data_IF_301160256252
#
_entry.id   IF_301160256252
#
_cell.length_a   1.000
_cell.length_b   1.000
_cell.length_c   1.000
_cell.angle_alpha   90.00
_cell.angle_beta   90.00
_cell.angle_gamma   90.00
#
_symmetry.space_group_name_H-M   'P 1'
#
loop_
_entity.id
_entity.type
_entity.pdbx_description
1 polymer ?
#
# COMPACT_ATOMS: atom_id res chain seq x y z
N UNK A 1 -14.45 -15.80 -14.71
CA UNK A 1 -13.65 -14.63 -13.66
C UNK A 1 -14.08 -14.72 -12.15
N UNK A 2 -15.07 -14.87 -11.86
CA UNK A 2 -14.81 -15.12 -9.85
C UNK A 2 -15.23 -13.96 -9.50
N UNK A 3 -15.06 -12.59 -10.20
CA UNK A 3 -15.43 -11.63 -9.32
C UNK A 3 -16.56 -10.95 -9.68
N UNK A 4 -16.76 -10.24 -8.75
CA UNK A 4 -18.38 -9.42 -9.05
C UNK A 4 -18.37 -8.31 -9.98
N UNK A 5 -19.47 -7.71 -10.55
CA UNK A 5 -19.52 -7.65 -11.49
C UNK A 5 -18.88 -5.40 -11.08
N UNK A 6 -18.51 -4.63 -12.04
CA UNK A 6 -18.32 -3.13 -11.59
C UNK A 6 -19.31 -2.30 -11.62
N UNK A 7 -19.80 -1.42 -11.15
CA UNK A 7 -21.03 -0.68 -11.40
C UNK A 7 -20.91 0.02 -12.84
N UNK A 8 -22.65 -0.05 -12.99
CA UNK A 8 -22.91 -0.05 -14.00
C UNK A 8 -23.66 1.18 -14.04
N UNK A 9 -23.07 2.14 -15.36
CA UNK A 9 -24.15 3.44 -15.38
C UNK A 9 -24.75 3.71 -16.52
N UNK A 10 -25.92 4.44 -16.32
CA UNK A 10 -26.57 4.73 -17.38
C UNK A 10 -26.88 6.27 -17.49
N UNK A 11 -27.45 7.05 -18.21
CA UNK A 11 -27.71 8.35 -18.69
C UNK A 11 -29.15 8.43 -17.68
N UNK A 12 -29.22 9.82 -17.59
CA UNK A 12 -28.15 11.18 -17.73
C UNK A 12 -26.86 10.70 -17.23
N UNK A 13 -25.68 11.65 -17.53
CA UNK A 13 -24.57 11.88 -17.06
C UNK A 13 -24.26 12.00 -15.30
N UNK A 14 -25.34 12.98 -14.82
CA UNK A 14 -25.14 13.27 -13.68
C UNK A 14 -26.88 12.72 -13.32
N UNK A 15 -26.97 12.27 -12.00
CA UNK A 15 -28.40 11.92 -11.73
C UNK A 15 -28.39 11.91 -10.51
N UNK A 16 -29.19 12.82 -9.70
CA UNK A 16 -29.50 13.04 -7.88
C UNK A 16 -28.32 13.63 -7.42
N UNK A 17 -27.33 14.20 -8.15
CA UNK A 17 -25.64 14.68 -7.73
C UNK A 17 -24.81 13.59 -7.81
N UNK A 18 -25.27 12.62 -8.23
CA UNK A 18 -24.01 11.34 -8.92
C UNK A 18 -23.70 11.55 -9.92
N UNK A 19 -22.30 12.02 -10.75
CA UNK A 19 -21.70 11.82 -11.97
C UNK A 19 -21.46 10.57 -12.22
N UNK A 20 -21.55 10.18 -13.37
CA UNK A 20 -20.58 9.24 -14.03
C UNK A 20 -19.26 9.55 -13.96
N UNK A 21 -18.58 8.30 -13.59
CA UNK A 21 -16.90 8.57 -13.42
C UNK A 21 -16.32 9.08 -14.65
N UNK A 22 -15.73 10.38 -14.75
CA UNK A 22 -15.04 10.69 -15.92
C UNK A 22 -14.05 9.82 -16.90
N UNK A 23 -13.92 8.71 -16.83
CA UNK A 23 -12.95 8.09 -17.15
C UNK A 23 -13.90 7.36 -18.47
N UNK A 24 -14.90 6.66 -17.61
CA UNK A 24 -16.00 5.92 -18.75
C UNK A 24 -16.71 7.08 -20.21
N UNK A 25 -16.75 8.52 -19.86
CA UNK A 25 -16.65 9.32 -20.83
C UNK A 25 -15.72 9.72 -21.95
N UNK A 26 -14.52 9.18 -21.66
CA UNK A 26 -13.29 9.47 -22.73
C UNK A 26 -13.29 8.89 -23.53
N UNK A 27 -14.08 7.57 -23.92
CA UNK A 27 -13.93 6.85 -25.27
C UNK A 27 -12.64 6.21 -25.23
N UNK A 28 -11.53 6.09 -24.07
CA UNK A 28 -10.15 5.37 -24.04
C UNK A 28 -10.93 4.09 -23.77
N UNK A 29 -10.88 3.12 -24.51
CA UNK A 29 -11.50 1.47 -24.25
C UNK A 29 -10.30 0.73 -23.15
N UNK A 30 -9.29 1.39 -22.83
CA UNK A 30 -7.96 0.76 -22.18
C UNK A 30 -8.37 1.07 -21.01
N UNK A 31 -8.49 2.68 -20.62
CA UNK A 31 -8.46 2.89 -19.14
C UNK A 31 -9.97 2.72 -18.41
N UNK A 32 -10.85 2.77 -19.57
CA UNK A 32 -12.24 1.90 -19.15
C UNK A 32 -12.34 0.83 -18.67
N UNK A 33 -11.68 0.03 -19.16
CA UNK A 33 -11.63 -1.67 -18.64
C UNK A 33 -10.71 -1.90 -17.91
N UNK A 34 -9.34 -1.15 -17.37
CA UNK A 34 -8.39 -0.87 -16.57
C UNK A 34 -9.59 -0.22 -15.58
N UNK A 35 -10.57 0.75 -15.56
CA UNK A 35 -11.09 0.61 -14.17
C UNK A 35 -12.53 0.03 -13.77
N UNK A 36 -13.21 -0.45 -15.01
CA UNK A 36 -14.13 -1.85 -14.77
C UNK A 36 -13.21 -2.87 -13.67
N UNK A 37 -12.14 -3.20 -14.54
CA UNK A 37 -11.31 -4.36 -13.53
C UNK A 37 -10.97 -3.90 -12.59
N UNK A 38 -10.52 -2.50 -11.82
CA UNK A 38 -9.89 -2.09 -10.63
C UNK A 38 -11.61 -2.34 -9.54
N UNK A 39 -12.67 -1.51 -10.01
CA UNK A 39 -13.81 -1.49 -9.50
C UNK A 39 -14.00 -2.85 -9.24
N UNK A 40 -14.87 -3.98 -10.40
CA UNK A 40 -14.76 -5.34 -10.16
C UNK A 40 -13.94 -6.18 -8.66
N UNK A 41 -12.35 -5.96 -8.90
CA UNK A 41 -11.53 -6.43 -7.69
C UNK A 41 -11.86 -5.78 -6.18
N UNK A 42 -12.18 -4.40 -6.11
CA UNK A 42 -12.08 -3.48 -4.70
C UNK A 42 -13.63 -4.30 -4.38
N UNK A 43 -14.98 -4.39 -5.31
CA UNK A 43 -16.27 -4.64 -4.93
C UNK A 43 -16.20 -5.71 -4.42
N UNK A 44 -15.73 -7.12 -5.16
CA UNK A 44 -15.45 -8.40 -4.74
C UNK A 44 -14.85 -8.17 -3.00
N UNK A 45 -13.60 -7.76 -3.25
CA UNK A 45 -12.98 -7.53 -1.91
C UNK A 45 -13.86 -7.40 -0.49
N UNK A 46 -14.40 -6.01 -1.02
CA UNK A 46 -15.33 -5.48 0.20
C UNK A 46 -16.90 -6.70 0.37
N UNK A 47 -16.97 -7.19 -0.21
CA UNK A 47 -18.81 -8.21 -0.54
C UNK A 47 -18.49 -9.48 -0.63
N UNK A 48 -17.62 -10.21 -1.00
CA UNK A 48 -17.44 -11.20 -1.15
C UNK A 48 -15.53 -11.91 -0.72
N UNK A 49 -14.92 -11.30 -0.09
CA UNK A 49 -13.60 -11.80 0.26
C UNK A 49 -13.22 -13.28 -0.11
N UNK A 50 -13.99 -14.26 0.28
CA UNK A 50 -13.93 -15.25 -0.05
C UNK A 50 -13.58 -15.73 -1.95
N UNK A 51 -14.53 -15.09 -2.61
CA UNK A 51 -14.28 -15.34 -4.15
C UNK A 51 -13.08 -14.21 -4.14
N UNK A 52 -12.94 -12.69 -4.05
CA UNK A 52 -11.71 -12.30 -4.02
C UNK A 52 -10.33 -13.05 -3.51
N UNK A 53 -10.42 -13.83 -2.84
CA UNK A 53 -8.83 -14.70 -1.84
C UNK A 53 -9.00 -16.13 -2.86
N UNK A 54 -9.79 -16.56 -3.47
CA UNK A 54 -9.77 -17.41 -4.53
C UNK A 54 -9.16 -17.20 -6.29
N UNK A 55 -9.72 -15.46 -6.54
CA UNK A 55 -9.52 -14.67 -7.72
C UNK A 55 -8.10 -14.94 -7.47
N UNK A 56 -7.36 -14.62 -6.02
CA UNK A 56 -6.10 -14.02 -5.84
C UNK A 56 -4.93 -15.03 -6.20
N UNK A 57 -5.24 -16.37 -5.80
CA UNK A 57 -4.98 -17.71 -5.80
C UNK A 57 -4.63 -18.07 -7.42
N UNK A 58 -5.74 -18.08 -8.30
CA UNK A 58 -6.02 -18.20 -9.79
C UNK A 58 -4.77 -16.76 -9.99
N UNK A 59 -4.67 -15.82 -10.29
CA UNK A 59 -4.52 -14.81 -10.23
C UNK A 59 -3.19 -14.01 -9.89
N UNK A 60 -2.09 -14.91 -9.34
CA UNK A 60 -1.11 -14.86 -9.33
C UNK A 60 -0.37 -13.55 -9.20
N UNK A 61 0.52 -12.46 -9.15
CA UNK A 61 1.30 -11.30 -9.28
C UNK A 61 2.82 -12.24 -9.98
N UNK A 62 1.99 -12.19 -11.26
CA UNK A 62 3.02 -13.02 -12.11
C UNK A 62 4.62 -12.02 -12.23
N UNK A 63 4.20 -10.40 -12.45
CA UNK A 63 4.87 -9.58 -12.92
C UNK A 63 4.98 -8.64 -11.84
N UNK A 64 5.58 -8.44 -10.75
CA UNK A 64 6.16 -7.20 -9.92
C UNK A 64 6.00 -5.92 -10.66
N UNK A 65 5.58 -4.86 -10.59
CA UNK A 65 5.57 -3.61 -11.46
C UNK A 65 7.05 -3.59 -11.36
N UNK A 66 8.08 -2.97 -12.60
CA UNK A 66 9.41 -2.67 -12.98
C UNK A 66 9.44 -1.65 -11.89
N UNK A 67 10.55 -0.69 -11.17
CA UNK A 67 10.64 -0.20 -10.69
C UNK A 67 11.12 1.19 -12.23
N UNK A 68 10.11 2.72 -11.98
CA UNK A 68 10.24 3.76 -13.04
C UNK A 68 10.91 4.51 -13.07
N UNK A 69 11.93 4.99 -13.70
CA UNK A 69 13.09 6.08 -13.41
C UNK A 69 12.19 7.25 -12.50
N UNK A 70 13.36 6.94 -11.48
CA UNK A 70 12.93 8.23 -10.82
C UNK A 70 12.42 7.79 -9.32
N UNK A 71 11.93 6.63 -9.38
CA UNK A 71 11.28 5.67 -7.56
C UNK A 71 12.68 5.28 -8.00
N UNK A 72 13.00 4.58 -6.22
CA UNK A 72 13.87 4.77 -5.20
C UNK A 72 14.04 3.47 -4.22
N UNK A 73 14.49 3.01 -3.42
CA UNK A 73 14.33 2.64 -2.01
C UNK A 73 15.23 3.32 -1.60
N UNK A 74 15.45 3.97 -0.43
CA UNK A 74 17.10 4.49 0.22
C UNK A 74 16.95 4.40 1.83
N UNK A 75 17.84 3.37 2.23
CA UNK A 75 18.19 3.32 3.39
C UNK A 75 18.00 4.52 4.63
N UNK A 76 17.13 4.80 5.81
CA UNK A 76 17.21 5.24 6.55
C UNK A 76 18.25 5.08 7.39
N UNK A 77 19.21 6.50 7.43
CA UNK A 77 20.45 6.61 7.81
C UNK A 77 20.55 7.46 8.78
N UNK A 78 19.68 8.90 8.97
CA UNK A 78 19.66 9.95 10.08
C UNK A 78 18.36 10.11 10.36
N UNK A 79 18.05 10.82 11.30
CA UNK A 79 16.80 11.17 12.47
C UNK A 79 16.27 11.83 11.49
N UNK A 80 16.44 13.00 10.68
CA UNK A 80 15.62 13.63 9.40
C UNK A 80 14.60 12.41 8.78
N UNK A 81 15.55 11.76 8.36
CA UNK A 81 15.16 10.90 7.52
C UNK A 81 13.48 9.84 8.55
N UNK A 82 14.33 9.37 9.72
CA UNK A 82 13.00 8.56 10.49
C UNK A 82 12.21 9.09 10.89
N UNK A 83 12.07 10.80 11.13
CA UNK A 83 10.77 11.74 11.51
C UNK A 83 10.01 11.41 9.79
N UNK A 84 10.72 11.05 8.73
CA UNK A 84 9.87 10.85 8.19
C UNK A 84 9.04 9.35 7.99
N UNK A 85 10.16 8.82 8.49
CA UNK A 85 9.29 7.38 8.73
C UNK A 85 7.71 7.67 9.64
N UNK A 86 8.65 8.22 10.64
CA UNK A 86 7.46 8.51 11.64
C UNK A 86 6.05 9.54 10.77
N UNK A 87 6.45 10.31 10.61
CA UNK A 87 5.29 11.21 9.79
C UNK A 87 4.32 10.20 8.94
N UNK A 88 4.88 9.18 8.13
CA UNK A 88 3.78 8.25 7.07
C UNK A 88 3.42 7.37 7.87
N UNK A 89 3.86 6.86 8.82
CA UNK A 89 3.32 6.21 9.83
C UNK A 89 2.21 7.05 10.51
N UNK A 90 2.37 8.07 10.87
CA UNK A 90 1.19 8.91 11.83
C UNK A 90 -0.43 8.86 10.40
N UNK A 91 0.52 9.45 9.54
CA UNK A 91 -0.41 9.32 8.09
C UNK A 91 -0.93 7.92 8.31
N UNK A 92 -0.51 7.04 7.86
CA UNK A 92 -1.08 5.68 7.27
C UNK A 92 -1.83 5.18 8.68
N UNK A 93 -1.86 5.48 10.00
CA UNK A 93 -2.53 4.29 11.03
C UNK A 93 -3.29 5.99 11.44
N UNK A 94 -3.60 6.68 11.39
CA UNK A 94 -4.79 7.65 11.19
C UNK A 94 -5.95 7.43 10.10
N UNK A 95 -5.36 7.72 9.16
CA UNK A 95 -6.34 6.43 7.81
C UNK A 95 -6.77 5.44 7.71
N UNK A 96 -6.07 4.50 8.62
CA UNK A 96 -6.83 3.05 8.46
C UNK A 96 -7.40 3.27 9.91
N UNK A 97 -7.28 4.14 11.03
CA UNK A 97 -8.35 3.70 12.35
C UNK A 97 -9.32 5.31 12.14
N UNK A 98 -9.24 5.59 11.33
CA UNK A 98 -10.46 6.58 11.22
C UNK A 98 -11.73 6.01 10.92
N UNK A 99 -12.01 5.30 10.32
CA UNK A 99 -13.89 4.43 10.48
C UNK A 99 -13.79 3.47 11.69
N UNK A 100 -12.68 3.37 12.81
CA UNK A 100 -13.32 3.00 14.08
C UNK A 100 -12.87 3.01 15.46
N UNK A 101 -11.84 4.44 15.03
CA UNK A 101 -11.02 5.26 16.47
C UNK A 101 -11.92 5.78 16.62
N UNK A 102 -12.25 6.96 17.91
CA UNK A 102 -12.49 8.15 18.31
C UNK A 102 -11.53 9.08 17.60
N UNK A 103 -12.14 10.67 17.50
CA UNK A 103 -11.22 11.74 17.40
C UNK A 103 -9.55 11.73 18.08
N UNK A 104 -10.17 11.69 19.21
CA UNK A 104 -8.99 12.34 20.63
C UNK A 104 -8.03 10.88 20.27
N UNK A 105 -8.08 9.58 19.99
CA UNK A 105 -7.39 8.92 19.71
C UNK A 105 -6.41 8.93 18.60
N UNK A 106 -7.13 9.37 17.77
CA UNK A 106 -6.28 9.83 16.31
C UNK A 106 -5.55 11.26 16.42
N UNK A 107 -6.14 12.23 17.11
CA UNK A 107 -5.29 13.26 17.64
C UNK A 107 -3.77 13.10 18.19
N UNK A 108 -4.11 11.89 18.96
CA UNK A 108 -2.77 11.46 19.81
C UNK A 108 -1.69 10.29 18.85
N UNK A 109 -2.00 10.56 17.36
CA UNK A 109 -1.18 9.35 16.46
C UNK A 109 -0.34 10.80 15.23
N UNK A 110 0.63 11.53 16.32
CA UNK A 110 1.38 12.08 15.39
C UNK A 110 2.91 11.46 15.38
N UNK A 111 3.95 12.10 14.48
CA UNK A 111 4.87 11.93 14.22
C UNK A 111 5.79 11.56 15.50
N UNK A 112 6.00 12.67 16.31
CA UNK A 112 6.32 12.65 17.63
C UNK A 112 5.83 11.03 18.45
N UNK A 113 4.63 10.77 18.48
CA UNK A 113 4.34 9.83 19.33
C UNK A 113 4.89 8.14 18.36
N UNK A 114 5.22 8.24 17.53
CA UNK A 114 5.31 6.84 16.48
C UNK A 114 7.57 7.20 16.90
N UNK A 115 7.76 8.54 16.82
CA UNK A 115 9.38 8.25 16.44
C UNK A 115 10.05 7.80 17.65
N UNK A 116 9.99 7.75 19.27
CA UNK A 116 10.38 7.10 19.84
C UNK A 116 10.44 5.44 19.46
N UNK A 117 9.60 5.04 19.16
CA UNK A 117 9.59 3.31 19.18
C UNK A 117 10.34 3.17 17.68
N UNK A 118 10.10 3.77 17.00
CA UNK A 118 10.75 3.82 15.59
C UNK A 118 12.65 3.85 15.85
N UNK A 119 12.60 4.70 16.50
CA UNK A 119 13.97 4.93 17.69
C UNK A 119 14.72 3.44 17.81
N UNK A 120 13.92 2.96 18.81
CA UNK A 120 14.61 1.68 19.51
C UNK A 120 14.41 0.66 19.01
N UNK A 121 13.57 0.57 17.60
CA UNK A 121 13.21 -0.71 16.32
C UNK A 121 14.42 -0.59 15.94
N UNK A 122 15.24 0.65 15.53
CA UNK A 122 16.30 0.88 14.81
C UNK A 122 17.12 0.37 15.71
N UNK A 123 17.73 0.58 16.52
CA UNK A 123 19.05 -0.21 17.64
C UNK A 123 18.96 -1.17 17.72
N UNK A 124 17.33 -2.16 17.75
CA UNK A 124 17.07 -3.44 18.17
C UNK A 124 17.42 -4.09 16.85
N UNK A 125 17.72 -3.89 15.58
CA UNK A 125 18.16 -4.34 14.70
C UNK A 125 17.24 -4.36 13.33
N UNK A 126 15.99 -2.85 13.25
CA UNK A 126 15.61 -2.90 11.96
C UNK A 126 16.01 -1.89 11.23
N UNK A 127 15.83 -2.57 9.95
CA UNK A 127 16.41 -1.20 9.27
C UNK A 127 15.26 -0.72 8.38
N UNK A 128 14.68 0.49 8.08
CA UNK A 128 13.81 1.18 7.80
C UNK A 128 14.17 1.92 6.33
N UNK A 129 13.27 1.45 5.36
CA UNK A 129 13.61 1.98 4.01
C UNK A 129 12.59 3.06 3.42
N UNK A 130 12.77 4.17 2.72
CA UNK A 130 11.51 4.93 2.51
C UNK A 130 11.80 4.91 0.63
N UNK A 131 10.67 4.77 0.18
CA UNK A 131 9.91 4.98 -1.11
C UNK A 131 9.93 6.31 -1.82
N UNK A 132 10.86 6.54 -2.53
CA UNK A 132 11.07 7.89 -3.17
C UNK A 132 10.29 7.84 -4.89
N UNK A 133 9.24 9.01 -4.73
CA UNK A 133 8.96 9.70 -6.72
C UNK A 133 9.88 10.51 -6.68
N UNK A 134 10.72 10.76 -7.68
CA UNK A 134 11.67 11.89 -7.72
C UNK A 134 12.07 12.08 -6.12
N UNK A 135 11.75 13.58 -5.89
CA UNK A 135 12.23 13.65 -4.45
C UNK A 135 11.25 13.89 -3.22
N UNK A 136 10.43 13.04 -3.71
CA UNK A 136 9.26 13.13 -2.62
C UNK A 136 9.19 11.79 -1.61
N UNK A 137 9.44 11.50 -0.54
CA UNK A 137 9.17 9.93 -0.02
C UNK A 137 7.79 9.96 0.15
N UNK A 138 7.00 8.98 -0.84
CA UNK A 138 5.34 8.45 -0.09
C UNK A 138 5.59 7.24 -0.16
N UNK A 139 6.40 6.51 0.47
CA UNK A 139 6.19 5.33 1.64
C UNK A 139 7.43 4.65 2.25
N UNK A 140 7.13 3.84 2.79
CA UNK A 140 8.10 3.26 3.77
C UNK A 140 7.63 1.86 4.06
N UNK A 141 9.13 1.02 4.31
CA UNK A 141 8.97 -0.32 4.69
C UNK A 141 9.87 -0.35 5.99
N UNK A 142 9.68 -1.10 6.83
CA UNK A 142 10.88 -1.63 7.98
C UNK A 142 11.47 -3.22 7.38
N UNK A 143 12.26 -3.58 7.76
CA UNK A 143 13.00 -5.06 7.95
C UNK A 143 13.60 -5.24 9.12
N UNK A 144 13.61 -6.36 10.01
CA UNK A 144 13.85 -7.02 10.82
C UNK A 144 14.98 -8.12 10.56
N UNK A 145 16.57 -8.09 10.46
CA UNK A 145 17.16 -8.43 10.29
C UNK A 145 17.36 -9.89 10.90
N UNK A 146 17.58 -9.69 12.34
CA UNK A 146 17.21 -10.53 13.56
C UNK A 146 16.08 -11.64 13.68
N UNK A 147 14.72 -10.87 13.15
CA UNK A 147 13.68 -11.92 13.10
C UNK A 147 13.29 -12.24 11.88
N UNK A 148 13.81 -11.72 10.86
CA UNK A 148 13.07 -11.77 9.70
C UNK A 148 11.80 -11.77 9.57
N UNK A 149 11.44 -10.56 10.21
CA UNK A 149 9.83 -9.91 9.74
C UNK A 149 10.15 -8.13 8.74
N UNK A 150 9.11 -8.73 8.45
CA UNK A 150 8.95 -7.32 7.30
C UNK A 150 7.77 -6.71 8.05
N UNK A 151 7.72 -5.47 8.51
CA UNK A 151 6.77 -4.77 8.92
C UNK A 151 6.60 -2.97 8.89
N UNK A 152 5.86 -2.18 8.68
CA UNK A 152 5.78 -0.57 9.03
C UNK A 152 5.86 -0.78 7.52
N UNK A 153 4.97 -1.29 6.50
CA UNK A 153 4.45 -1.08 5.25
C UNK A 153 3.70 -0.19 4.99
N UNK A 154 4.12 1.15 4.59
CA UNK A 154 2.77 2.70 4.34
C UNK A 154 3.29 2.83 3.07
N UNK A 155 1.93 3.44 2.29
CA UNK A 155 2.07 4.14 1.10
C UNK A 155 1.05 5.28 1.18
N UNK A 156 1.50 6.65 0.95
CA UNK A 156 0.52 8.00 1.07
C UNK A 156 -0.45 7.75 0.04
N UNK A 157 -1.61 8.19 0.07
CA UNK A 157 -2.72 8.20 -0.16
C UNK A 157 -2.98 8.47 -1.54
N UNK A 158 -1.74 9.27 -1.73
CA UNK A 158 -1.93 10.18 -3.51
C UNK A 158 -0.85 9.16 -4.16
N UNK A 159 0.16 7.89 -3.38
CA UNK A 159 1.00 6.88 -4.28
C UNK A 159 0.01 5.65 -4.23
N UNK A 160 -0.94 5.55 -3.38
CA UNK A 160 -1.81 4.29 -3.33
C UNK A 160 -2.31 4.00 -4.78
N UNK A 161 -2.45 2.16 -5.36
CA UNK A 161 -2.92 2.36 -6.75
C UNK A 161 -1.70 1.94 -8.09
N UNK A 162 -0.89 2.76 -7.20
CA UNK A 162 0.53 2.41 -8.02
C UNK A 162 1.35 1.20 -8.51
N UNK A 163 1.25 0.63 -7.56
CA UNK A 163 1.75 -0.94 -7.15
C UNK A 163 2.96 -0.85 -6.26
N UNK A 164 3.26 0.91 -5.57
CA UNK A 164 4.04 0.54 -5.08
C UNK A 164 4.45 -0.22 -4.08
N UNK A 165 3.06 -0.61 -3.12
CA UNK A 165 3.04 -1.65 -1.88
C UNK A 165 3.79 -2.72 -2.39
N UNK A 166 3.46 -3.53 -3.46
CA UNK A 166 3.88 -4.55 -3.94
C UNK A 166 5.37 -4.61 -4.40
N UNK A 167 5.89 -3.44 -4.49
CA UNK A 167 7.21 -3.11 -5.11
C UNK A 167 8.23 -3.35 -3.69
N UNK A 168 7.59 -2.41 -2.75
CA UNK A 168 8.14 -2.18 -1.50
C UNK A 168 8.44 -3.84 -0.73
N UNK A 169 7.32 -4.53 -0.89
CA UNK A 169 7.44 -5.78 0.00
C UNK A 169 8.48 -7.18 -1.13
N UNK A 170 8.60 -6.51 -2.06
CA UNK A 170 9.35 -7.34 -2.77
C UNK A 170 10.96 -7.16 -2.73
N UNK A 171 11.27 -5.58 -2.83
CA UNK A 171 12.48 -5.14 -2.11
C UNK A 171 12.89 -5.49 -0.56
N UNK A 172 11.33 -5.59 0.36
CA UNK A 172 11.77 -5.88 1.95
C UNK A 172 11.97 -7.66 2.01
N UNK A 173 11.55 -8.37 1.09
CA UNK A 173 11.80 -9.52 1.28
C UNK A 173 13.32 -10.12 0.48
N UNK A 174 13.66 -9.32 -0.47
CA UNK A 174 15.45 -9.63 -0.79
C UNK A 174 15.98 -8.83 0.24
N UNK A 175 16.11 -8.73 0.86
CA UNK A 175 16.58 -7.53 2.19
C UNK A 175 16.92 -8.65 3.23
N UNK A 176 16.00 -9.25 3.75
CA UNK A 176 16.04 -10.99 4.16
C UNK A 176 16.65 -11.96 3.97
N UNK A 177 18.01 -12.69 5.30
CA UNK A 177 18.53 -13.50 4.62
C UNK A 177 17.59 -14.31 4.76
N UNK A 178 18.35 -15.52 3.39
CA UNK A 178 17.46 -17.12 3.18
C UNK A 178 17.56 -17.85 4.51
N UNK A 179 16.23 -17.45 4.75
CA UNK A 179 16.01 -18.77 6.13
C UNK A 179 15.80 -19.79 4.94
N UNK A 180 16.65 -20.79 5.29
CA UNK A 180 16.10 -22.32 5.15
C UNK A 180 15.13 -23.05 5.55
N UNK A 181 13.82 -22.87 4.96
CA UNK A 181 12.88 -23.41 5.65
C UNK A 181 13.14 -24.89 5.67
N UNK A 182 13.26 -25.26 7.27
CA UNK A 182 13.08 -26.74 7.16
C UNK A 182 12.23 -27.79 6.40
N UNK A 183 12.98 -28.42 5.29
CA UNK A 183 12.02 -29.21 4.51
C UNK A 183 11.92 -30.22 5.93
N UNK A 184 10.21 -30.31 6.13
CA UNK A 184 9.92 -31.77 7.13
C UNK A 184 10.21 -32.95 6.11
N UNK A 185 11.08 -33.86 6.35
CA UNK A 185 11.10 -35.01 6.01
C UNK A 185 9.86 -35.72 6.50
#
# INVERSE_FOLDING_TARGET
DGLLEYPQFTRPEVWEGRAVPPVLLTGDHKKIDEWRGAQSRERTRERRPDLYDAWCESHPLTELPKWKRGENMRLVKNDEQLALCAALMAEGRRTVCAPVCDEEYLEKMTPDFWLPDLTDEKKNGWAFYLHYTKDAADGMVGVCHKTGEIGHLFVTEAARGKGYGAKMLDFARKKLPEHDHPTMG
#
